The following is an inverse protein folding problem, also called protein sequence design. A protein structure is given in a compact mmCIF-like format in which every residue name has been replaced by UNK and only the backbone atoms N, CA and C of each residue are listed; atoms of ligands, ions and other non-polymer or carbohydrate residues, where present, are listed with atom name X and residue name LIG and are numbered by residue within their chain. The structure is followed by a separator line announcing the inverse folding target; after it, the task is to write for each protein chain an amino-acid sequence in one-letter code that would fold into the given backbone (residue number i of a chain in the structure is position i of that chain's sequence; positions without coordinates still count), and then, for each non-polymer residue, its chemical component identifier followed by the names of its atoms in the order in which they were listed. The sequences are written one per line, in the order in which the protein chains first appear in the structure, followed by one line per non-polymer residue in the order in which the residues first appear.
data_IF_461117322736
#
_entry.id   IF_461117322736
#
_cell.length_a   1.000
_cell.length_b   1.000
_cell.length_c   1.000
_cell.angle_alpha   90.00
_cell.angle_beta   90.00
_cell.angle_gamma   90.00
#
_symmetry.space_group_name_H-M   'P 1'
#
loop_
_entity.id
_entity.type
_entity.pdbx_description
1 polymer ?
#
# COMPACT_ATOMS: atom_id res chain seq x y z
N UNK A 1 -33.50 -56.06 33.28
CA UNK A 1 -33.94 -54.37 33.31
C UNK A 1 -32.98 -53.69 32.85
N UNK A 2 -32.35 -53.48 31.44
CA UNK A 2 -30.92 -52.43 30.87
C UNK A 2 -30.99 -52.23 29.52
N UNK A 3 -32.01 -52.11 28.63
CA UNK A 3 -32.17 -51.42 27.07
C UNK A 3 -32.75 -49.97 27.13
N UNK A 4 -33.76 -49.68 28.13
CA UNK A 4 -34.34 -48.49 27.26
C UNK A 4 -33.89 -47.61 27.41
N UNK A 5 -32.07 -47.08 28.61
CA UNK A 5 -31.68 -45.07 28.15
C UNK A 5 -30.88 -45.34 27.30
N UNK A 6 -30.73 -45.97 26.31
CA UNK A 6 -29.72 -45.99 25.36
C UNK A 6 -30.60 -45.39 23.90
N UNK A 7 -32.04 -45.18 23.90
CA UNK A 7 -32.40 -45.11 22.93
C UNK A 7 -32.68 -43.10 22.85
N UNK A 8 -32.88 -42.96 24.36
CA UNK A 8 -33.54 -41.61 24.97
C UNK A 8 -32.47 -40.49 24.48
N UNK A 9 -31.05 -40.88 24.73
CA UNK A 9 -30.18 -40.06 24.33
C UNK A 9 -29.29 -39.80 23.05
N UNK A 10 -29.94 -40.72 22.16
CA UNK A 10 -29.62 -40.25 20.82
C UNK A 10 -30.35 -39.36 19.82
N UNK A 11 -31.45 -39.48 20.54
CA UNK A 11 -32.38 -37.88 20.00
C UNK A 11 -32.01 -36.78 20.62
N UNK A 12 -31.61 -36.52 21.27
CA UNK A 12 -30.89 -35.12 22.22
C UNK A 12 -29.86 -34.68 20.90
N UNK A 13 -28.84 -35.50 21.03
CA UNK A 13 -27.83 -35.39 19.69
C UNK A 13 -28.25 -34.80 18.82
N UNK A 14 -29.10 -35.28 17.87
CA UNK A 14 -29.37 -34.85 16.65
C UNK A 14 -30.72 -33.87 16.66
N UNK A 15 -30.83 -33.04 17.60
CA UNK A 15 -31.71 -31.90 17.44
C UNK A 15 -30.58 -30.72 18.13
N UNK A 16 -29.50 -30.59 18.43
CA UNK A 16 -28.54 -29.70 18.60
C UNK A 16 -27.67 -29.12 17.36
N UNK A 17 -27.78 -29.80 16.09
CA UNK A 17 -26.99 -29.50 15.18
C UNK A 17 -27.83 -28.43 14.06
N UNK A 18 -28.91 -27.98 14.40
CA UNK A 18 -29.60 -26.21 13.62
C UNK A 18 -28.81 -25.37 14.57
N UNK A 19 -27.72 -25.41 14.53
CA UNK A 19 -27.17 -23.64 14.63
C UNK A 19 -28.10 -22.95 13.27
N UNK A 20 -28.87 -22.73 13.10
CA UNK A 20 -29.45 -21.49 12.74
C UNK A 20 -29.06 -20.55 12.38
N UNK A 21 -27.95 -20.05 11.30
CA UNK A 21 -27.62 -18.85 11.24
C UNK A 21 -28.17 -18.13 10.77
N UNK A 22 -28.90 -17.26 11.43
CA UNK A 22 -29.46 -16.18 11.35
C UNK A 22 -28.94 -15.11 10.54
N UNK A 23 -28.76 -15.06 9.33
CA UNK A 23 -27.99 -14.34 8.51
C UNK A 23 -29.29 -12.87 8.61
N UNK A 24 -28.83 -11.75 8.88
CA UNK A 24 -29.72 -10.82 9.22
C UNK A 24 -30.27 -10.22 7.65
N UNK A 25 -31.57 -10.57 7.40
CA UNK A 25 -31.64 -9.78 5.95
C UNK A 25 -31.95 -8.27 5.80
N UNK A 26 -31.18 -7.65 6.85
CA UNK A 26 -30.85 -6.49 6.29
C UNK A 26 -29.63 -5.77 6.48
N UNK A 27 -29.10 -4.54 5.50
CA UNK A 27 -27.70 -4.40 5.72
C UNK A 27 -27.40 -3.76 7.06
N UNK A 28 -26.21 -4.54 7.48
CA UNK A 28 -25.48 -4.28 8.97
C UNK A 28 -24.38 -4.11 8.83
N UNK A 29 -23.79 -3.44 9.48
CA UNK A 29 -22.23 -3.34 9.76
C UNK A 29 -21.97 -4.68 11.15
N UNK A 30 -20.56 -5.20 11.10
CA UNK A 30 -20.89 -6.18 12.51
C UNK A 30 -20.67 -5.36 13.83
N UNK A 31 -21.07 -5.37 15.20
CA UNK A 31 -20.91 -4.35 16.18
C UNK A 31 -19.60 -4.31 16.57
N UNK A 32 -18.47 -5.42 16.52
CA UNK A 32 -17.46 -4.74 17.60
C UNK A 32 -17.15 -3.71 16.36
N UNK A 33 -17.48 -3.55 14.84
CA UNK A 33 -16.60 -2.56 13.97
C UNK A 33 -17.60 -0.97 14.74
N UNK A 34 -18.54 -1.05 15.40
CA UNK A 34 -19.09 0.83 16.22
C UNK A 34 -18.12 1.25 16.58
N UNK A 35 -18.04 2.44 16.64
CA UNK A 35 -17.24 2.99 16.97
C UNK A 35 -16.43 4.59 16.10
N UNK A 36 -15.31 4.98 16.69
CA UNK A 36 -14.67 5.88 15.90
C UNK A 36 -13.40 5.29 15.75
N UNK A 37 -13.28 6.12 14.05
CA UNK A 37 -11.44 5.56 13.77
C UNK A 37 -10.83 6.34 12.98
N UNK A 38 -9.96 6.56 12.56
CA UNK A 38 -8.52 7.63 12.36
C UNK A 38 -8.35 6.63 11.07
N UNK A 39 -8.34 8.02 9.80
CA UNK A 39 -7.58 7.56 8.73
C UNK A 39 -6.85 8.86 8.28
N UNK A 40 -5.73 8.60 7.93
CA UNK A 40 -4.83 9.21 7.31
C UNK A 40 -5.15 9.77 6.10
N UNK A 41 -5.27 11.14 5.83
CA UNK A 41 -5.81 12.51 5.18
C UNK A 41 -7.30 12.84 5.08
N UNK A 42 -7.58 12.17 5.98
CA UNK A 42 -8.79 12.78 6.19
C UNK A 42 -9.18 13.43 7.80
N UNK A 43 -9.79 14.65 7.38
CA UNK A 43 -9.72 15.28 9.00
C UNK A 43 -10.30 15.42 9.63
N UNK A 44 -11.60 14.29 9.67
CA UNK A 44 -12.23 14.32 10.59
C UNK A 44 -12.32 12.67 10.70
N UNK A 45 -12.75 11.95 11.79
CA UNK A 45 -12.86 10.79 12.57
C UNK A 45 -14.01 10.40 11.60
N UNK A 46 -13.98 8.81 11.04
CA UNK A 46 -14.56 8.11 10.44
C UNK A 46 -15.56 7.39 11.75
N UNK A 47 -16.73 7.73 11.82
CA UNK A 47 -17.97 6.85 13.22
C UNK A 47 -18.16 5.95 12.16
N UNK A 48 -18.60 4.70 12.50
CA UNK A 48 -19.23 3.36 12.25
C UNK A 48 -20.51 3.03 12.95
N UNK A 49 -21.60 3.07 12.50
CA UNK A 49 -22.92 2.67 13.43
C UNK A 49 -23.25 1.54 12.80
N UNK A 50 -24.11 1.25 13.55
CA UNK A 50 -25.23 0.13 12.39
C UNK A 50 -24.87 0.25 11.20
N UNK A 51 -25.59 1.18 10.54
CA UNK A 51 -26.32 1.09 9.44
C UNK A 51 -25.88 2.43 8.31
N UNK A 52 -24.64 3.05 9.24
CA UNK A 52 -23.92 4.44 8.31
C UNK A 52 -22.14 4.20 8.92
N UNK A 53 -21.50 4.48 7.36
CA UNK A 53 -20.24 5.04 8.24
C UNK A 53 -19.80 6.36 7.67
N UNK A 54 -19.89 7.36 8.75
CA UNK A 54 -19.20 8.67 8.93
C UNK A 54 -18.58 8.94 7.00
N UNK A 55 -18.86 9.95 6.76
CA UNK A 55 -18.06 10.37 5.10
C UNK A 55 -18.63 9.09 4.26
N UNK A 56 -18.75 7.71 3.98
CA UNK A 56 -19.62 6.84 3.32
C UNK A 56 -21.00 7.08 2.94
N UNK A 57 -21.56 6.92 3.56
CA UNK A 57 -22.75 7.08 3.74
C UNK A 57 -23.39 5.48 4.25
N UNK A 58 -24.74 5.78 4.32
CA UNK A 58 -25.75 4.25 4.55
C UNK A 58 -25.61 3.17 3.95
N UNK A 59 -25.06 1.61 4.62
CA UNK A 59 -25.91 0.37 4.25
C UNK A 59 -26.81 0.48 3.43
N UNK A 60 -27.50 -0.28 2.26
CA UNK A 60 -27.85 -0.75 1.31
C UNK A 60 -27.90 -2.24 1.53
N UNK A 61 -27.28 -2.54 0.66
CA UNK A 61 -26.71 -4.16 0.74
C UNK A 61 -25.70 -4.78 1.03
N UNK A 62 -25.50 -5.99 1.84
CA UNK A 62 -24.72 -6.55 1.90
C UNK A 62 -24.27 -8.11 1.84
N UNK A 63 -23.65 -8.93 1.10
CA UNK A 63 -22.84 -9.97 1.18
C UNK A 63 -21.51 -10.29 1.64
N UNK A 64 -21.54 -11.17 2.52
CA UNK A 64 -20.43 -11.40 3.10
C UNK A 64 -19.48 -10.29 3.88
N UNK A 65 -18.37 -9.58 3.07
CA UNK A 65 -17.36 -8.82 3.42
C UNK A 65 -17.71 -7.78 2.06
N UNK A 66 -18.41 -7.62 1.32
CA UNK A 66 -19.20 -6.64 0.56
C UNK A 66 -20.31 -5.70 1.07
N UNK A 67 -20.15 -4.89 1.15
CA UNK A 67 -21.28 -3.55 1.16
C UNK A 67 -21.40 -2.47 0.17
N UNK A 68 -22.15 -2.11 0.28
CA UNK A 68 -23.16 -0.95 -0.74
C UNK A 68 -23.60 0.24 0.01
N UNK A 69 -23.16 0.95 -0.12
CA UNK A 69 -23.39 2.53 0.50
C UNK A 69 -23.78 3.31 -0.06
N UNK A 70 -24.82 4.11 -0.13
CA UNK A 70 -25.30 5.09 -0.41
C UNK A 70 -24.53 6.20 0.33
N UNK A 71 -24.38 7.35 -0.81
CA UNK A 71 -24.10 8.67 0.15
C UNK A 71 -24.72 9.59 -1.03
N UNK A 72 -25.87 10.03 0.38
CA UNK A 72 -26.84 11.15 0.34
C UNK A 72 -26.29 12.60 -0.48
N UNK A 73 -24.96 12.79 0.02
CA UNK A 73 -24.26 14.21 -0.49
C UNK A 73 -23.61 13.81 -1.98
N UNK A 74 -23.12 13.03 -2.16
CA UNK A 74 -22.52 12.28 -3.40
C UNK A 74 -24.05 12.03 -4.37
N UNK A 75 -24.90 11.59 -4.14
CA UNK A 75 -26.09 11.20 -4.98
C UNK A 75 -25.98 9.59 -5.91
N UNK A 76 -25.48 8.85 -4.93
CA UNK A 76 -24.57 7.48 -5.75
C UNK A 76 -24.57 6.41 -4.59
N UNK A 77 -24.25 5.38 -5.10
CA UNK A 77 -23.82 4.01 -4.66
C UNK A 77 -22.48 3.89 -4.71
N UNK A 78 -21.86 3.31 -3.44
CA UNK A 78 -20.57 2.52 -3.62
C UNK A 78 -20.55 1.14 -3.15
N UNK A 79 -19.40 0.49 -4.34
CA UNK A 79 -19.55 -1.12 -3.55
C UNK A 79 -18.43 -0.51 -2.38
N UNK A 80 -18.26 -0.62 -1.13
CA UNK A 80 -17.01 -0.68 0.00
C UNK A 80 -17.25 -2.42 0.44
N UNK A 81 -15.38 -2.73 -0.07
CA UNK A 81 -14.92 -4.39 0.67
C UNK A 81 -14.42 -4.27 1.68
N UNK A 82 -14.64 -4.33 2.84
CA UNK A 82 -13.59 -4.57 3.79
C UNK A 82 -12.84 -5.59 4.35
N UNK A 83 -11.99 -5.19 5.09
CA UNK A 83 -11.04 -6.16 5.63
C UNK A 83 -10.77 -6.50 6.88
N UNK A 84 -11.14 -6.83 8.21
CA UNK A 84 -10.67 -6.98 9.29
C UNK A 84 -9.28 -7.88 9.11
N UNK A 85 -8.25 -6.92 9.70
CA UNK A 85 -7.01 -7.43 9.67
C UNK A 85 -6.65 -7.62 11.16
N UNK A 86 -7.56 -6.97 12.04
CA UNK A 86 -7.32 -6.68 13.72
C UNK A 86 -8.51 -6.26 14.11
N UNK A 87 -8.51 -6.19 15.59
CA UNK A 87 -9.83 -5.20 16.11
C UNK A 87 -9.95 -4.09 16.40
N UNK A 88 -8.34 -3.77 16.25
CA UNK A 88 -8.01 -2.24 15.73
C UNK A 88 -7.81 -1.64 15.00
N UNK A 89 -7.47 -2.69 13.66
CA UNK A 89 -7.29 -2.42 12.17
C UNK A 89 -8.32 -3.01 10.89
N UNK A 90 -9.16 -1.94 10.49
CA UNK A 90 -10.14 -1.94 8.94
C UNK A 90 -9.36 -1.52 8.33
N UNK A 91 -8.74 -2.67 7.07
CA UNK A 91 -8.98 -2.19 5.78
C UNK A 91 -10.09 -1.83 4.82
N UNK A 92 -9.98 -1.21 3.81
CA UNK A 92 -11.46 -1.17 2.75
C UNK A 92 -10.63 -0.83 1.38
N UNK A 93 -11.14 -0.74 0.72
CA UNK A 93 -11.51 -0.38 -0.88
C UNK A 93 -12.92 -0.11 -1.30
N UNK A 94 -13.05 0.76 -2.08
CA UNK A 94 -14.16 1.61 -2.49
C UNK A 94 -14.28 1.28 -3.80
N UNK A 95 -15.56 1.15 -4.49
CA UNK A 95 -15.45 1.85 -6.22
C UNK A 95 -15.82 2.57 -6.55
N UNK A 96 -16.00 3.04 -7.47
CA UNK A 96 -16.36 4.62 -8.22
C UNK A 96 -17.73 4.56 -8.14
N UNK A 97 -18.23 6.06 -7.65
CA UNK A 97 -19.16 6.24 -7.46
C UNK A 97 -20.86 6.09 -8.60
N UNK A 98 -21.56 4.97 -8.33
CA UNK A 98 -23.02 4.48 -9.42
C UNK A 98 -24.23 5.45 -8.66
N UNK A 99 -24.42 6.56 -10.06
CA UNK A 99 -25.06 7.84 -10.05
C UNK A 99 -26.46 6.93 -9.55
N UNK A 100 -27.39 7.44 -8.57
CA UNK A 100 -28.68 7.40 -8.02
C UNK A 100 -30.06 6.79 -9.22
N UNK A 101 -29.60 7.61 -10.71
CA UNK A 101 -30.18 6.57 -11.51
C UNK A 101 -30.40 5.49 -11.77
N UNK A 102 -29.12 4.75 -11.52
CA UNK A 102 -28.73 3.29 -12.08
C UNK A 102 -28.99 2.63 -10.64
N UNK A 103 -29.72 1.24 -10.21
CA UNK A 103 -30.50 0.75 -9.18
C UNK A 103 -28.74 0.27 -8.70
N UNK A 104 -28.73 -0.16 -7.57
CA UNK A 104 -27.56 -0.35 -6.61
C UNK A 104 -27.69 -1.84 -7.05
N UNK A 105 -26.76 -2.54 -7.73
CA UNK A 105 -26.32 -3.75 -7.97
C UNK A 105 -24.86 -4.01 -7.13
N UNK A 106 -25.11 -5.03 -6.42
CA UNK A 106 -23.70 -5.61 -5.45
C UNK A 106 -23.03 -6.31 -6.33
N UNK A 107 -23.36 -7.29 -7.60
CA UNK A 107 -22.20 -7.79 -8.17
C UNK A 107 -21.57 -6.93 -9.29
N UNK A 108 -22.47 -5.70 -9.60
CA UNK A 108 -21.57 -5.11 -10.71
C UNK A 108 -20.86 -3.90 -9.83
N UNK A 109 -21.29 -3.65 -8.80
CA UNK A 109 -20.73 -2.54 -8.14
C UNK A 109 -19.22 -3.25 -7.14
N UNK A 110 -19.41 -4.23 -6.94
CA UNK A 110 -18.44 -5.08 -6.37
C UNK A 110 -17.37 -5.69 -7.52
N UNK A 111 -17.99 -6.25 -8.43
CA UNK A 111 -16.87 -7.05 -9.19
C UNK A 111 -15.80 -5.59 -10.06
N UNK A 112 -16.11 -4.62 -9.70
CA UNK A 112 -15.40 -3.63 -10.35
C UNK A 112 -14.18 -3.16 -9.34
N UNK A 113 -14.21 -3.44 -8.07
CA UNK A 113 -13.15 -3.38 -6.69
C UNK A 113 -11.98 -4.47 -7.29
N UNK A 114 -11.18 -4.15 -8.14
CA UNK A 114 -9.77 -5.31 -8.19
C UNK A 114 -8.47 -4.60 -7.26
N UNK A 115 -7.29 -5.87 -7.83
CA UNK A 115 -6.56 -5.45 -7.27
C UNK A 115 -5.52 -3.88 -7.02
N UNK A 116 -5.68 -3.31 -8.10
CA UNK A 116 -4.97 -2.41 -8.28
C UNK A 116 -6.10 -1.13 -7.63
N UNK A 117 -7.12 -1.07 -6.96
CA UNK A 117 -7.90 -0.11 -6.40
C UNK A 117 -7.19 -0.14 -5.01
N UNK A 118 -6.79 1.43 -4.75
CA UNK A 118 -6.60 1.92 -3.49
C UNK A 118 -6.63 1.47 -2.58
N UNK A 119 -5.90 0.52 -1.83
CA UNK A 119 -6.60 0.36 -0.54
C UNK A 119 -6.29 1.60 0.68
N UNK A 120 -7.50 1.83 1.66
CA UNK A 120 -7.19 2.52 2.42
C UNK A 120 -7.41 1.57 4.27
N UNK A 121 -6.65 2.19 5.19
CA UNK A 121 -6.66 1.86 6.74
C UNK A 121 -7.14 2.67 7.43
N UNK A 122 -7.92 2.11 8.42
CA UNK A 122 -8.32 3.03 9.73
C UNK A 122 -8.03 1.77 10.69
N UNK A 123 -8.11 3.20 12.00
CA UNK A 123 -7.08 2.82 13.01
C UNK A 123 -8.32 3.16 14.41
N UNK A 124 -8.73 2.31 15.16
CA UNK A 124 -9.52 2.31 16.06
C UNK A 124 -9.23 3.77 16.97
N UNK A 125 -9.87 4.54 17.16
CA UNK A 125 -9.71 5.98 18.51
C UNK A 125 -9.33 5.09 19.70
N UNK A 126 -10.24 4.45 19.98
CA UNK A 126 -10.24 4.00 21.41
C UNK A 126 -10.14 2.77 21.64
N UNK A 127 -9.18 2.30 21.23
CA UNK A 127 -8.66 0.95 20.87
C UNK A 127 -8.28 0.38 22.11
N UNK A 128 -8.42 -0.86 21.98
CA UNK A 128 -8.06 -2.07 23.00
C UNK A 128 -7.09 -2.43 23.02
N UNK A 129 -5.73 -2.18 24.01
CA UNK A 129 -4.34 -2.93 23.87
C UNK A 129 -4.80 -4.06 23.93
N UNK A 130 -4.15 -4.61 23.26
CA UNK A 130 -3.81 -5.96 23.23
C UNK A 130 -2.32 -6.10 23.23
N UNK A 131 -2.11 -7.82 23.94
CA UNK A 131 -1.14 -8.24 24.13
C UNK A 131 -0.34 -8.22 22.71
N UNK A 132 1.11 -8.14 22.62
CA UNK A 132 1.88 -8.30 21.06
C UNK A 132 2.30 -9.93 21.29
N UNK A 133 1.36 -10.45 20.63
CA UNK A 133 2.45 -11.96 20.37
C UNK A 133 3.59 -12.08 19.91
N UNK A 134 4.27 -11.33 19.68
CA UNK A 134 6.02 -11.36 19.69
C UNK A 134 6.39 -11.09 20.94
N UNK A 135 6.91 -11.84 21.52
CA UNK A 135 7.74 -11.46 22.90
C UNK A 135 9.06 -11.46 22.65
N UNK A 136 10.33 -10.53 23.09
CA UNK A 136 11.58 -10.60 23.46
C UNK A 136 12.30 -10.12 21.57
N UNK A 137 13.41 -10.56 21.41
CA UNK A 137 14.04 -10.26 20.27
C UNK A 137 13.85 -11.21 19.27
N UNK A 138 13.45 -10.92 18.36
CA UNK A 138 13.42 -11.77 16.79
C UNK A 138 14.54 -11.16 15.65
N UNK A 139 15.48 -12.54 15.68
CA UNK A 139 16.12 -12.24 13.94
C UNK A 139 15.37 -12.54 13.10
N UNK A 140 15.15 -12.26 11.82
CA UNK A 140 14.58 -12.65 10.30
C UNK A 140 15.42 -12.08 9.29
N UNK A 141 15.93 -13.19 8.86
CA UNK A 141 16.44 -13.25 6.96
C UNK A 141 15.47 -13.01 5.97
N UNK A 142 15.88 -12.68 5.35
CA UNK A 142 14.51 -12.61 3.79
C UNK A 142 14.87 -13.49 3.07
N UNK A 143 14.29 -14.24 2.18
CA UNK A 143 14.51 -15.00 1.36
C UNK A 143 14.05 -14.08 -0.48
N UNK A 144 14.93 -14.45 -1.47
CA UNK A 144 14.74 -13.20 -2.31
C UNK A 144 13.89 -14.25 -3.54
N UNK A 145 12.83 -15.38 -2.98
CA UNK A 145 12.11 -15.68 -4.24
C UNK A 145 12.84 -16.92 -4.39
N UNK A 146 11.94 -18.51 -5.23
CA UNK A 146 12.15 -19.44 -5.51
C UNK A 146 12.89 -19.85 -6.20
N UNK A 147 13.86 -18.69 -7.16
CA UNK A 147 14.61 -18.69 -8.10
C UNK A 147 16.24 -18.65 -7.84
N UNK A 148 15.79 -18.16 -6.57
CA UNK A 148 17.31 -17.72 -5.83
C UNK A 148 17.43 -18.41 -4.39
N UNK A 149 17.73 -19.29 -4.29
CA UNK A 149 17.51 -20.58 -3.05
C UNK A 149 18.89 -19.82 -1.78
N UNK A 150 18.81 -18.54 -2.07
CA UNK A 150 20.15 -18.36 -0.80
C UNK A 150 18.78 -17.13 0.17
N UNK A 151 18.88 -17.72 1.50
CA UNK A 151 18.35 -16.90 2.70
C UNK A 151 19.21 -16.19 2.94
N UNK A 152 18.89 -14.96 2.43
CA UNK A 152 20.19 -13.23 2.89
C UNK A 152 20.23 -13.63 4.89
N UNK A 153 21.18 -14.08 5.25
CA UNK A 153 21.80 -14.27 6.43
C UNK A 153 22.29 -12.98 6.79
N UNK A 154 22.76 -11.88 5.69
CA UNK A 154 23.70 -10.73 6.10
C UNK A 154 23.30 -9.39 5.17
N UNK A 155 22.93 -8.45 6.15
CA UNK A 155 23.17 -8.07 7.32
C UNK A 155 21.47 -8.86 8.01
N UNK A 156 21.54 -10.03 9.34
CA UNK A 156 20.44 -9.93 9.84
C UNK A 156 19.21 -8.77 10.23
N UNK A 157 18.31 -9.01 10.14
CA UNK A 157 17.43 -8.25 10.56
C UNK A 157 16.77 -8.30 12.30
N UNK A 158 16.61 -7.25 12.96
CA UNK A 158 16.25 -7.93 14.25
C UNK A 158 15.34 -6.58 14.58
N UNK A 159 14.13 -7.85 15.30
CA UNK A 159 13.14 -6.73 15.94
C UNK A 159 13.38 -6.86 17.28
N UNK A 160 13.34 -5.53 18.28
CA UNK A 160 13.02 -5.72 19.46
C UNK A 160 12.45 -4.84 20.24
N UNK A 161 12.13 -5.19 21.46
CA UNK A 161 10.82 -4.20 22.30
C UNK A 161 11.56 -3.05 22.55
N UNK A 162 11.13 -1.75 22.10
CA UNK A 162 11.84 -0.37 22.83
C UNK A 162 11.18 -0.45 23.83
N UNK A 163 11.54 -0.99 25.19
CA UNK A 163 11.24 -0.64 26.47
C UNK A 163 11.55 1.00 27.01
N UNK A 164 10.24 1.07 27.04
CA UNK A 164 9.97 2.30 28.19
C UNK A 164 10.79 2.53 29.15
N UNK A 165 11.75 1.68 29.42
CA UNK A 165 12.61 1.31 31.15
C UNK A 165 14.03 0.84 30.50
N UNK A 166 14.50 0.50 29.52
CA UNK A 166 16.11 0.35 29.35
C UNK A 166 16.90 1.28 28.39
N UNK A 167 17.33 1.99 29.63
CA UNK A 167 18.84 3.21 29.28
C UNK A 167 19.75 2.49 28.77
N UNK A 168 19.82 1.53 28.47
CA UNK A 168 21.47 0.44 28.21
C UNK A 168 21.14 -0.52 26.97
N UNK A 169 19.99 -0.29 26.15
CA UNK A 169 19.92 -0.95 25.21
C UNK A 169 20.67 0.10 23.89
N UNK A 170 21.84 -0.73 22.93
CA UNK A 170 22.49 0.15 22.32
C UNK A 170 21.42 0.53 20.91
N UNK A 171 21.50 1.89 21.17
CA UNK A 171 20.36 2.39 19.70
C UNK A 171 20.56 1.88 18.80
N UNK A 172 19.90 1.06 17.96
CA UNK A 172 19.73 0.18 16.96
C UNK A 172 18.93 0.92 16.35
N UNK A 173 19.20 2.31 16.27
CA UNK A 173 18.54 3.27 14.93
C UNK A 173 18.37 2.12 13.74
N UNK A 174 16.67 2.26 13.16
CA UNK A 174 17.02 1.57 11.80
C UNK A 174 17.72 2.17 10.94
N UNK A 175 19.51 1.73 10.24
CA UNK A 175 19.95 1.81 9.14
C UNK A 175 19.07 2.34 8.14
N UNK A 176 18.28 3.42 8.38
CA UNK A 176 17.83 4.13 7.31
C UNK A 176 18.71 4.67 6.21
N UNK A 177 19.09 3.08 5.26
CA UNK A 177 20.07 3.31 4.06
C UNK A 177 19.41 4.66 3.22
N UNK A 178 20.51 5.98 3.21
CA UNK A 178 19.73 7.18 2.84
C UNK A 178 18.36 7.11 1.54
N UNK A 179 18.41 6.10 1.02
CA UNK A 179 17.84 5.89 -0.03
C UNK A 179 16.81 4.92 0.25
N UNK A 180 15.45 4.75 0.00
CA UNK A 180 13.90 4.19 0.84
C UNK A 180 13.63 3.27 -0.20
N UNK A 181 14.38 2.95 -1.50
CA UNK A 181 14.31 1.57 -2.37
C UNK A 181 15.45 1.52 -3.16
N UNK A 182 15.84 0.57 -4.26
CA UNK A 182 16.77 0.57 -5.00
C UNK A 182 16.47 1.65 -6.10
N UNK A 183 15.21 2.17 -6.95
CA UNK A 183 14.94 2.97 -7.45
C UNK A 183 15.87 4.08 -7.59
N UNK A 184 15.61 4.82 -6.14
CA UNK A 184 16.20 5.60 -5.36
C UNK A 184 17.46 5.46 -6.08
N UNK A 185 18.21 4.28 -5.17
CA UNK A 185 19.47 4.58 -5.39
C UNK A 185 19.83 4.84 -6.87
N UNK A 186 18.86 4.08 -7.61
CA UNK A 186 19.71 4.05 -9.29
C UNK A 186 19.55 5.87 -9.62
N UNK A 187 18.22 6.46 -9.28
CA UNK A 187 18.22 7.76 -9.74
C UNK A 187 19.52 8.77 -9.01
N UNK A 188 19.61 8.73 -7.73
CA UNK A 188 20.74 9.19 -7.31
C UNK A 188 22.00 8.76 -8.41
N UNK A 189 22.38 7.56 -8.52
CA UNK A 189 23.46 7.76 -9.64
C UNK A 189 23.67 7.88 -11.11
N UNK A 190 22.21 8.07 -11.30
CA UNK A 190 22.18 8.78 -12.52
C UNK A 190 22.54 10.06 -11.91
N UNK A 191 22.06 11.14 -11.23
CA UNK A 191 21.96 12.66 -10.83
C UNK A 191 23.82 12.68 -10.71
N UNK A 192 24.13 11.83 -9.95
CA UNK A 192 25.85 12.07 -10.04
C UNK A 192 26.55 11.85 -11.22
N UNK A 193 26.11 11.20 -12.16
CA UNK A 193 26.86 11.20 -13.20
C UNK A 193 26.40 11.96 -14.17
N UNK A 194 25.57 12.54 -14.28
CA UNK A 194 24.86 13.73 -14.88
C UNK A 194 25.61 15.37 -13.97
N UNK A 195 26.22 15.21 -13.04
CA UNK A 195 26.42 16.61 -12.72
C UNK A 195 28.29 16.44 -12.67
N UNK A 196 28.90 15.20 -13.11
CA UNK A 196 30.27 14.60 -13.16
C UNK A 196 30.48 14.96 -14.66
N UNK A 197 29.69 14.50 -15.25
CA UNK A 197 29.96 14.41 -16.90
C UNK A 197 29.17 15.12 -17.59
N UNK A 198 28.00 15.85 -17.55
CA UNK A 198 26.98 16.82 -18.05
C UNK A 198 27.58 17.94 -18.45
N UNK A 199 28.38 18.76 -18.21
CA UNK A 199 29.07 19.58 -18.92
C UNK A 199 30.03 19.41 -20.27
N UNK A 200 30.64 18.15 -19.65
CA UNK A 200 31.23 17.58 -20.85
C UNK A 200 30.52 17.14 -22.05
N UNK A 201 29.50 16.56 -21.30
CA UNK A 201 28.54 15.97 -22.58
C UNK A 201 27.37 17.03 -23.44
N UNK A 202 27.37 18.40 -22.83
CA UNK A 202 27.08 19.93 -23.72
C UNK A 202 27.90 20.04 -24.56
N UNK A 203 29.55 20.14 -24.15
CA UNK A 203 30.31 20.89 -25.10
C UNK A 203 30.72 19.81 -26.33
N UNK A 204 30.70 18.24 -25.80
CA UNK A 204 30.92 17.41 -27.24
C UNK A 204 29.54 17.45 -28.46
N UNK A 205 28.84 17.65 -27.05
CA UNK A 205 27.41 18.23 -28.35
C UNK A 205 27.45 19.00 -29.16
N UNK A 206 27.79 20.15 -28.77
CA UNK A 206 28.31 21.73 -29.18
C UNK A 206 28.79 21.34 -30.47
N UNK A 207 30.43 20.66 -29.87
CA UNK A 207 31.26 20.22 -31.78
C UNK A 207 30.34 19.48 -32.30
N UNK A 208 29.88 18.13 -31.78
CA UNK A 208 29.22 17.45 -32.92
C UNK A 208 28.21 17.79 -33.89
N UNK A 209 27.17 19.18 -33.22
CA UNK A 209 26.25 19.78 -33.87
C UNK A 209 26.74 20.75 -34.70
N UNK A 210 27.77 21.18 -34.91
CA UNK A 210 28.42 22.17 -35.69
C UNK A 210 28.60 21.96 -36.79
N UNK A 211 28.32 23.21 -37.70
CA UNK A 211 28.61 23.27 -38.89
C UNK A 211 29.33 23.87 -39.46
N UNK A 212 30.43 24.49 -39.15
CA UNK A 212 31.56 25.14 -39.27
C UNK A 212 32.39 24.40 -39.37
N UNK A 213 33.03 23.26 -38.37
CA UNK A 213 33.77 22.75 -38.44
C UNK A 213 34.17 21.70 -39.05
N UNK A 214 35.08 21.07 -39.27
CA UNK A 214 35.63 20.38 -40.45
C UNK A 214 35.19 18.84 -39.81
N UNK A 215 34.84 17.96 -41.09
CA UNK A 215 34.30 16.84 -40.65
C UNK A 215 35.04 15.59 -38.96
N UNK A 216 36.34 15.52 -39.77
CA UNK A 216 37.19 14.96 -39.03
C UNK A 216 37.25 15.23 -37.07
N UNK A 217 36.98 16.40 -36.68
CA UNK A 217 36.88 16.88 -35.72
C UNK A 217 35.56 16.58 -35.01
N UNK A 218 34.32 16.75 -36.42
CA UNK A 218 32.93 16.34 -35.57
C UNK A 218 32.55 14.60 -35.37
N UNK A 219 34.40 13.71 -36.28
CA UNK A 219 33.51 12.29 -36.02
C UNK A 219 33.92 11.70 -34.75
N UNK A 220 35.33 12.54 -34.19
CA UNK A 220 36.22 11.89 -32.98
C UNK A 220 35.10 11.99 -31.71
N UNK A 221 34.18 13.21 -31.33
CA UNK A 221 33.03 13.13 -30.13
C UNK A 221 32.10 12.02 -30.48
N UNK A 222 32.03 11.53 -31.46
CA UNK A 222 30.83 10.48 -31.84
C UNK A 222 31.20 9.39 -31.16
N UNK A 223 32.61 8.88 -31.70
CA UNK A 223 33.35 7.37 -31.19
C UNK A 223 32.75 8.37 -29.51
N UNK A 224 33.34 9.12 -29.16
CA UNK A 224 33.70 8.88 -27.14
C UNK A 224 32.35 8.81 -26.31
N UNK A 225 31.21 9.55 -27.01
CA UNK A 225 29.67 9.40 -26.86
C UNK A 225 29.62 7.73 -27.13
N UNK A 226 29.54 7.36 -28.17
CA UNK A 226 29.10 5.97 -28.10
C UNK A 226 29.87 4.74 -27.01
N UNK A 227 30.91 5.13 -26.60
CA UNK A 227 31.95 4.48 -25.93
C UNK A 227 31.16 4.54 -24.40
N UNK A 228 30.90 5.74 -24.23
CA UNK A 228 29.99 5.81 -23.00
C UNK A 228 29.21 5.39 -22.63
N UNK A 229 28.57 5.34 -23.81
CA UNK A 229 26.96 4.10 -24.00
C UNK A 229 26.92 3.19 -24.27
N UNK A 230 28.27 2.67 -24.54
CA UNK A 230 28.34 1.16 -24.58
C UNK A 230 28.41 1.00 -22.97
N UNK A 231 29.55 1.55 -22.65
CA UNK A 231 29.68 1.21 -21.15
C UNK A 231 27.94 1.23 -20.31
N UNK A 232 27.56 2.72 -20.75
CA UNK A 232 26.07 2.84 -20.41
C UNK A 232 24.88 2.04 -20.83
N UNK A 233 25.40 0.68 -22.03
CA UNK A 233 24.15 -0.14 -22.33
C UNK A 233 23.88 -1.27 -20.81
N UNK A 234 25.48 -1.79 -20.65
CA UNK A 234 25.17 -2.16 -19.34
C UNK A 234 24.41 -1.54 -18.51
N UNK A 235 24.10 -0.21 -17.93
CA UNK A 235 23.47 0.52 -16.99
C UNK A 235 22.33 0.99 -18.01
N UNK A 236 21.89 0.74 -19.05
CA UNK A 236 20.42 1.20 -19.99
C UNK A 236 19.32 -0.17 -19.91
N UNK A 237 19.55 -1.04 -19.20
CA UNK A 237 18.59 -2.58 -18.06
C UNK A 237 18.02 -1.70 -17.11
N UNK A 238 18.75 -0.98 -16.57
CA UNK A 238 18.10 -0.20 -15.04
C UNK A 238 17.27 1.22 -15.47
N UNK A 239 17.09 1.38 -16.83
CA UNK A 239 16.65 2.95 -16.66
C UNK A 239 15.04 2.83 -17.38
N UNK A 240 14.38 2.12 -17.48
CA UNK A 240 12.78 2.33 -17.57
C UNK A 240 12.31 3.46 -16.74
N UNK A 241 11.99 4.66 -17.04
CA UNK A 241 11.23 5.45 -16.16
C UNK A 241 9.89 5.18 -16.03
N UNK A 242 9.09 4.96 -14.58
CA UNK A 242 7.78 5.19 -14.60
C UNK A 242 7.36 6.07 -15.18
N UNK A 243 6.37 6.66 -15.71
CA UNK A 243 5.37 7.65 -16.15
C UNK A 243 5.17 8.17 -14.79
N UNK A 244 5.02 10.02 -14.92
CA UNK A 244 3.93 10.62 -13.80
C UNK A 244 4.74 11.18 -12.54
N UNK A 245 6.35 12.11 -12.56
CA UNK A 245 6.89 12.51 -11.45
C UNK A 245 6.71 14.19 -11.86
N UNK A 246 5.80 15.26 -11.58
CA UNK A 246 5.76 16.32 -11.49
C UNK A 246 6.88 17.29 -10.56
N UNK A 247 7.34 17.93 -11.41
CA UNK A 247 8.23 18.77 -10.34
C UNK A 247 7.51 20.00 -10.45
N UNK A 248 7.60 20.44 -9.21
CA UNK A 248 7.15 21.94 -8.54
C UNK A 248 8.65 22.73 -8.32
N UNK A 249 8.61 23.75 -9.12
CA UNK A 249 9.48 24.82 -9.37
C UNK A 249 9.40 25.81 -8.13
N UNK A 250 9.94 25.46 -7.00
CA UNK A 250 10.24 26.65 -6.44
C UNK A 250 10.79 27.93 -7.57
N UNK A 251 10.49 29.05 -7.36
CA UNK A 251 11.15 30.32 -8.32
C UNK A 251 11.73 30.98 -6.95
N UNK A 252 12.62 30.84 -6.76
CA UNK A 252 13.83 31.76 -6.03
C UNK A 252 13.32 33.11 -6.90
N UNK A 253 12.96 34.17 -6.39
CA UNK A 253 12.71 35.78 -6.93
C UNK A 253 14.22 36.43 -5.83
N UNK A 254 15.01 36.79 -6.41
CA UNK A 254 15.98 37.30 -5.81
C UNK A 254 15.87 38.77 -6.64
N UNK A 255 15.53 40.18 -5.82
CA UNK A 255 16.13 41.76 -5.77
C UNK A 255 17.04 41.78 -5.73
N UNK A 256 17.61 42.27 -6.66
CA UNK A 256 19.20 43.01 -7.08
C UNK A 256 18.81 44.16 -6.77
N UNK A 257 19.40 45.24 -5.71
CA UNK A 257 19.65 46.65 -5.58
C UNK A 257 20.94 46.76 -6.80
#
# INVERSE_FOLDING_TARGET
MSYSLGLQTLLVALLACHTVHTYPTECSFPEHWRGTWFQSNVHQEIRISDKEVSSKGNCTLASQQKYVVHNAVGRCYKCVIFYEKHVNVIQYKESFCNPDSKPPDLDFLCGHVNGDIQLYSMFRVNYRPIACPLRGPFSFSYSRGHMLQEECHQPNSRLGEVGLLSAAAPHTTQVRTKYGDWRTIKDQAKRHCVRDFGIQRVRLNAIRKNRILPAELRAAPAAELTGAVVAGRQLRRLAARPAGAHSRNVERTGRRA
#
